data_IF_061158765839
#
_entry.id   IF_061158765839
#
_cell.length_a   1.000
_cell.length_b   1.000
_cell.length_c   1.000
_cell.angle_alpha   90.00
_cell.angle_beta   90.00
_cell.angle_gamma   90.00
#
_symmetry.space_group_name_H-M   'P 1'
#
loop_
_entity.id
_entity.type
_entity.pdbx_description
1 polymer ?
#
# COMPACT_ATOMS: atom_id res chain seq x y z
N UNK A 1 0.63 -1.95 -26.79
CA UNK A 1 0.07 -2.77 -26.00
C UNK A 1 1.13 -2.70 -24.18
N UNK A 2 2.73 -1.91 -24.46
CA UNK A 2 2.93 -1.79 -22.97
C UNK A 2 2.15 -0.59 -22.71
N UNK A 3 2.08 0.72 -23.38
CA UNK A 3 1.78 1.57 -23.14
C UNK A 3 0.48 1.49 -22.46
N UNK A 4 -0.78 0.57 -22.92
CA UNK A 4 -2.11 0.35 -22.43
C UNK A 4 -2.06 -0.19 -21.26
N UNK A 5 -1.02 -1.65 -21.20
CA UNK A 5 -0.47 -1.99 -19.67
C UNK A 5 -0.03 -0.77 -18.54
N UNK A 6 0.80 0.03 -18.83
CA UNK A 6 1.33 0.95 -18.04
C UNK A 6 0.19 2.44 -17.29
N UNK A 7 -0.62 2.46 -18.70
CA UNK A 7 -1.87 3.48 -17.96
C UNK A 7 -2.68 2.55 -16.93
N UNK A 8 -2.98 1.50 -17.08
CA UNK A 8 -3.65 0.65 -16.47
C UNK A 8 -3.53 0.06 -15.24
N UNK A 9 -1.49 0.38 -14.78
CA UNK A 9 -1.44 0.40 -13.86
C UNK A 9 -1.16 1.70 -12.63
N UNK A 10 -0.65 2.56 -13.42
CA UNK A 10 -1.24 3.75 -12.82
C UNK A 10 -2.63 4.13 -12.06
N UNK A 11 -3.64 3.87 -13.31
CA UNK A 11 -4.90 3.73 -13.08
C UNK A 11 -5.57 2.71 -12.33
N UNK A 12 -4.42 1.83 -11.99
CA UNK A 12 -5.35 1.20 -10.58
C UNK A 12 -4.12 1.52 -9.14
N UNK A 13 -3.29 1.92 -9.43
CA UNK A 13 -2.67 2.56 -8.16
C UNK A 13 -3.27 4.19 -8.08
N UNK A 14 -3.89 4.85 -8.58
CA UNK A 14 -5.12 6.05 -8.33
C UNK A 14 -5.81 5.44 -7.53
N UNK A 15 -6.66 4.46 -8.42
CA UNK A 15 -7.89 3.98 -7.15
C UNK A 15 -7.95 3.80 -6.24
N UNK A 16 -6.42 2.75 -6.14
CA UNK A 16 -6.17 2.72 -4.54
C UNK A 16 -5.72 3.85 -3.50
N UNK A 17 -5.61 4.88 -4.26
CA UNK A 17 -4.89 5.76 -3.70
C UNK A 17 -6.21 6.98 -2.89
N UNK A 18 -7.33 7.25 -4.13
CA UNK A 18 -8.36 7.34 -3.93
C UNK A 18 -9.24 7.04 -2.60
N UNK A 19 -9.30 5.62 -2.57
CA UNK A 19 -9.96 4.62 -1.99
C UNK A 19 -9.45 4.54 -0.24
N UNK A 20 -8.33 4.89 -0.36
CA UNK A 20 -7.48 5.34 0.92
C UNK A 20 -7.80 6.31 1.72
N UNK A 21 -7.87 7.92 0.72
CA UNK A 21 -8.17 8.80 0.83
C UNK A 21 -9.46 9.15 1.65
N UNK A 22 -10.34 8.40 0.51
CA UNK A 22 -12.18 8.48 1.01
C UNK A 22 -12.00 8.17 2.70
N UNK A 23 -11.45 7.12 3.19
CA UNK A 23 -11.47 6.24 4.57
C UNK A 23 -10.07 7.17 5.32
N UNK A 24 -9.10 8.10 5.00
CA UNK A 24 -8.98 9.06 6.05
C UNK A 24 -9.84 10.43 6.00
N UNK A 25 -10.34 10.96 5.15
CA UNK A 25 -11.31 11.70 4.90
C UNK A 25 -12.35 11.79 5.59
N UNK A 26 -12.79 10.50 5.72
CA UNK A 26 -13.99 9.81 6.63
C UNK A 26 -13.33 9.59 7.67
N UNK A 27 -12.36 9.96 8.74
CA UNK A 27 -11.82 9.31 9.84
C UNK A 27 -12.35 7.58 10.09
N UNK A 28 -12.14 6.89 8.71
CA UNK A 28 -11.96 5.11 9.03
C UNK A 28 -10.96 4.60 8.86
N UNK A 29 -10.76 3.71 9.62
CA UNK A 29 -9.34 2.93 9.83
C UNK A 29 -9.77 1.25 9.03
N UNK A 30 -9.22 1.19 8.27
CA UNK A 30 -9.35 -0.45 7.74
C UNK A 30 -8.57 -1.35 8.10
N UNK A 31 -8.92 -1.18 9.88
CA UNK A 31 -8.29 -2.33 10.42
C UNK A 31 -7.03 -2.38 10.92
N UNK A 32 -5.95 -1.24 10.62
CA UNK A 32 -4.69 -0.95 11.02
C UNK A 32 -4.64 -0.84 12.69
N UNK A 33 -4.04 -2.04 13.73
CA UNK A 33 -4.34 -1.89 15.63
C UNK A 33 -3.09 -3.15 15.38
N UNK A 34 -2.60 -3.22 16.81
CA UNK A 34 -1.54 -3.98 17.67
C UNK A 34 -2.72 -5.07 18.32
N UNK A 35 -2.34 -6.12 18.22
CA UNK A 35 -3.18 -7.58 19.04
C UNK A 35 -1.89 -7.73 19.69
N UNK A 36 -2.08 -7.98 21.10
CA UNK A 36 -1.96 -8.28 22.30
C UNK A 36 -0.28 -8.58 22.38
N UNK A 37 0.69 -8.17 21.27
CA UNK A 37 2.03 -8.74 21.22
C UNK A 37 2.24 -6.99 20.36
N UNK A 38 3.57 -7.13 21.22
CA UNK A 38 4.35 -5.70 20.87
C UNK A 38 4.82 -5.72 19.14
N UNK A 39 4.80 -7.26 18.78
CA UNK A 39 5.25 -7.53 17.09
C UNK A 39 4.23 -7.94 16.16
N UNK A 40 2.93 -8.23 16.24
CA UNK A 40 2.41 -7.91 15.12
C UNK A 40 0.97 -7.08 15.67
N UNK A 41 1.33 -6.51 14.39
CA UNK A 41 -0.03 -5.51 13.73
C UNK A 41 -0.93 -5.88 12.95
N UNK A 42 -2.13 -6.01 13.01
CA UNK A 42 -2.73 -6.25 12.26
C UNK A 42 -3.09 -4.88 10.86
N UNK A 43 -3.24 -5.11 9.75
CA UNK A 43 -3.66 -4.28 8.49
C UNK A 43 -4.48 -5.29 7.53
N UNK A 44 -5.87 -4.69 7.15
CA UNK A 44 -6.52 -4.89 6.42
C UNK A 44 -6.55 -4.27 5.01
N UNK A 45 -5.66 -3.21 5.35
CA UNK A 45 -5.41 -2.14 3.90
C UNK A 45 -4.14 -3.30 3.17
N UNK A 46 -4.81 -3.78 2.57
CA UNK A 46 -4.00 -4.71 1.28
C UNK A 46 -4.51 -4.76 0.16
N UNK A 47 -3.53 -5.21 -0.53
CA UNK A 47 -3.92 -5.18 -1.97
C UNK A 47 -4.83 -6.17 -2.62
N UNK A 48 -4.54 -7.75 -1.81
CA UNK A 48 -5.51 -8.50 -1.95
C UNK A 48 -7.26 -8.27 -1.49
N UNK A 49 -7.11 -7.51 -0.92
CA UNK A 49 -8.81 -6.81 -0.59
C UNK A 49 -9.29 -5.76 -1.28
N UNK A 50 -9.00 -5.78 -2.94
CA UNK A 50 -8.92 -5.09 -3.55
C UNK A 50 -9.79 -5.95 -5.08
N UNK A 51 -11.22 -5.95 -5.12
CA UNK A 51 -11.61 -6.52 -6.14
C UNK A 51 -12.04 -5.79 -7.79
N UNK A 52 -11.42 -6.29 -9.12
CA UNK A 52 -11.74 -5.89 -10.07
C UNK A 52 -13.12 -5.92 -9.99
N UNK A 53 -13.62 -4.73 -10.15
CA UNK A 53 -15.22 -4.46 -11.53
C UNK A 53 -15.45 -4.06 -12.86
N UNK A 54 -16.29 -4.76 -13.31
CA UNK A 54 -16.06 -5.06 -14.71
C UNK A 54 -17.30 -4.21 -15.48
N UNK A 55 -17.86 -3.09 -14.88
CA UNK A 55 -18.67 -2.19 -15.44
C UNK A 55 -18.91 -0.94 -14.64
N UNK A 56 -18.24 -0.84 -14.01
CA UNK A 56 -18.53 0.50 -13.23
C UNK A 56 -17.36 1.89 -13.96
N UNK A 57 -17.33 3.12 -13.62
CA UNK A 57 -16.66 4.06 -13.91
C UNK A 57 -15.69 4.14 -12.76
N UNK A 58 -15.51 3.55 -11.89
CA UNK A 58 -13.52 2.74 -11.42
C UNK A 58 -13.62 1.08 -11.42
N UNK A 59 -12.47 1.27 -11.50
CA UNK A 59 -11.56 -0.60 -11.89
C UNK A 59 -11.86 -1.30 -10.75
N UNK A 60 -11.59 -0.86 -9.55
CA UNK A 60 -11.75 -1.46 -8.43
C UNK A 60 -12.91 -0.66 -6.98
N UNK A 61 -13.20 -1.81 -6.13
CA UNK A 61 -13.49 -1.97 -5.25
C UNK A 61 -13.26 -2.38 -3.88
N UNK A 62 -12.28 -1.79 -2.48
CA UNK A 62 -12.53 -2.55 -1.59
C UNK A 62 -13.64 -3.02 -0.80
N UNK A 63 -13.08 -4.42 -0.45
CA UNK A 63 -13.80 -5.48 0.16
C UNK A 63 -12.80 -6.03 1.68
N UNK A 64 -13.67 -6.83 2.54
CA UNK A 64 -13.07 -7.25 3.67
C UNK A 64 -13.32 -6.02 4.97
N UNK A 65 -14.21 -5.47 5.31
CA UNK A 65 -14.70 -4.64 6.53
C UNK A 65 -15.03 -5.08 7.81
N UNK A 66 -14.80 -6.48 8.24
CA UNK A 66 -14.72 -6.82 9.55
C UNK A 66 -14.13 -6.27 10.32
N UNK A 67 -12.90 -5.47 9.91
CA UNK A 67 -12.08 -5.11 10.88
C UNK A 67 -12.02 -3.47 10.61
N UNK A 68 -12.88 -3.36 10.01
CA UNK A 68 -12.74 -1.53 9.97
C UNK A 68 -13.80 -0.77 10.94
N UNK A 69 -13.16 0.12 11.44
CA UNK A 69 -13.57 1.21 12.41
C UNK A 69 -13.93 2.49 12.22
N UNK A 70 -14.39 3.33 13.07
CA UNK A 70 -14.53 4.85 13.02
C UNK A 70 -13.94 5.03 13.99
N UNK A 71 -13.20 6.82 13.93
CA UNK A 71 -12.33 7.11 15.18
C UNK A 71 -13.12 7.21 16.38
N UNK A 72 -14.61 7.46 16.59
CA UNK A 72 -15.66 7.82 17.34
C UNK A 72 -15.79 6.18 18.10
N UNK A 73 -15.45 5.17 17.68
CA UNK A 73 -15.03 3.75 18.12
C UNK A 73 -13.84 3.62 18.55
N UNK A 74 -12.44 4.29 18.20
CA UNK A 74 -10.98 3.91 18.56
C UNK A 74 -10.92 4.02 19.84
N UNK A 75 -10.43 2.75 20.84
CA UNK A 75 -10.06 3.09 21.80
C UNK A 75 -8.32 2.74 21.56
N UNK A 76 -7.69 3.32 22.36
CA UNK A 76 -6.29 2.92 22.67
C UNK A 76 -6.08 1.70 23.44
N UNK A 77 -5.75 0.48 22.83
CA UNK A 77 -5.28 -0.75 23.57
C UNK A 77 -4.25 -1.37 23.49
N UNK A 78 -3.14 -0.43 23.30
CA UNK A 78 -1.60 -0.53 23.36
C UNK A 78 -1.30 -0.81 24.89
N UNK A 79 -0.89 -1.83 25.18
CA UNK A 79 -0.27 -1.93 26.37
C UNK A 79 1.38 -1.82 26.31
N UNK A 80 1.66 -1.22 27.25
CA UNK A 80 3.74 -0.49 26.90
C UNK A 80 3.99 -1.65 27.43
N UNK A 81 4.74 -2.23 26.67
CA UNK A 81 5.56 -3.60 26.78
C UNK A 81 7.29 -3.14 26.78
N UNK A 82 7.62 -1.59 27.14
CA UNK A 82 9.06 -1.16 27.20
C UNK A 82 8.66 -0.92 28.77
N UNK A 83 7.75 -0.96 29.55
CA UNK A 83 7.75 -1.03 30.99
C UNK A 83 7.81 -2.28 31.41
N UNK A 84 7.28 -3.28 30.76
CA UNK A 84 7.78 -4.82 31.01
C UNK A 84 9.12 -5.26 31.46
N UNK A 85 10.05 -4.82 30.77
CA UNK A 85 11.41 -4.92 30.82
C UNK A 85 12.44 -4.06 32.09
N UNK A 86 11.30 -3.41 32.56
CA UNK A 86 11.37 -2.33 34.10
C UNK A 86 12.37 -3.18 34.95
N UNK A 87 11.04 -4.36 35.35
CA UNK A 87 11.26 -5.00 36.47
C UNK A 87 10.21 -4.36 37.48
N UNK A 88 9.24 -3.48 37.40
CA UNK A 88 8.29 -2.87 37.83
C UNK A 88 7.12 -4.53 37.74
N UNK A 89 7.02 -5.26 38.85
CA UNK A 89 5.64 -5.69 39.00
C UNK A 89 4.21 -5.26 38.02
N UNK A 90 4.65 -3.80 38.04
CA UNK A 90 3.34 -3.54 37.31
C UNK A 90 3.08 -3.35 36.26
N UNK A 91 1.77 -3.62 35.37
CA UNK A 91 1.69 -3.63 33.91
C UNK A 91 1.78 -1.72 34.37
N UNK A 92 2.25 -1.07 34.17
CA UNK A 92 2.11 0.46 33.78
C UNK A 92 1.18 0.39 32.24
N UNK A 93 -0.14 0.09 32.30
CA UNK A 93 -0.89 0.23 31.36
C UNK A 93 -0.68 1.79 30.96
N UNK A 94 -0.47 2.25 29.43
CA UNK A 94 -0.49 3.21 28.96
C UNK A 94 -1.62 4.19 29.09
N UNK A 95 -1.34 5.27 29.52
CA UNK A 95 -2.27 6.28 30.50
C UNK A 95 -3.36 6.23 29.82
N UNK A 96 -3.48 5.88 28.38
CA UNK A 96 -4.60 5.96 27.11
C UNK A 96 -5.48 4.86 27.20
N UNK A 97 -4.51 3.46 27.77
CA UNK A 97 -5.10 2.30 27.18
C UNK A 97 -6.54 2.44 28.35
N UNK A 98 -7.38 1.78 27.07
CA UNK A 98 -9.44 2.11 26.99
C UNK A 98 -9.86 3.46 26.95
N UNK A 99 -8.83 4.45 26.25
CA UNK A 99 -9.47 5.61 25.98
C UNK A 99 -9.03 6.20 24.56
N UNK A 100 -9.97 7.15 24.17
CA UNK A 100 -9.27 7.76 22.74
C UNK A 100 -8.40 8.59 22.60
N UNK A 101 -7.24 8.06 21.92
CA UNK A 101 -5.48 8.58 21.80
C UNK A 101 -6.08 9.16 20.54
N UNK A 102 -5.90 10.53 20.01
CA UNK A 102 -5.67 10.81 19.05
C UNK A 102 -4.22 10.89 18.16
N UNK A 103 -3.10 10.45 18.55
CA UNK A 103 -2.13 10.58 18.71
C UNK A 103 -1.92 9.10 17.56
N UNK A 104 -2.01 7.75 18.83
CA UNK A 104 -2.37 6.71 18.34
C UNK A 104 -3.16 6.91 17.04
N UNK A 105 -3.85 7.32 17.27
CA UNK A 105 -5.20 7.30 15.80
C UNK A 105 -4.49 7.69 14.55
N UNK A 106 -4.02 8.73 14.66
CA UNK A 106 -3.21 9.52 13.71
C UNK A 106 -2.40 8.39 13.06
N UNK A 107 -1.42 8.10 14.22
CA UNK A 107 -0.12 6.77 13.86
C UNK A 107 -0.56 5.73 13.11
N UNK A 108 -1.94 5.03 13.66
CA UNK A 108 -2.21 4.09 12.87
C UNK A 108 -2.99 4.23 11.62
N UNK A 109 -3.23 5.48 11.51
CA UNK A 109 -4.06 6.10 10.17
C UNK A 109 -2.88 6.12 8.78
N UNK A 110 -1.97 6.60 9.15
CA UNK A 110 -0.37 6.90 8.87
C UNK A 110 -0.01 5.42 8.33
N UNK A 111 0.03 4.68 9.33
CA UNK A 111 1.04 3.27 8.98
C UNK A 111 -0.12 2.55 8.21
N UNK A 112 -0.86 2.54 8.09
CA UNK A 112 -1.73 2.02 7.36
C UNK A 112 -1.60 2.11 6.15
N UNK A 113 -1.35 3.68 5.71
CA UNK A 113 -1.64 4.41 4.33
C UNK A 113 -0.29 3.78 3.65
N UNK A 114 1.30 3.68 4.52
CA UNK A 114 2.39 3.47 4.56
C UNK A 114 2.36 2.01 4.14
N UNK A 115 1.21 1.21 4.56
CA UNK A 115 1.75 -0.34 4.45
C UNK A 115 1.17 -0.32 3.17
N UNK A 116 0.24 -0.11 2.83
CA UNK A 116 -0.29 0.22 1.20
C UNK A 116 0.17 0.50 0.52
N UNK A 117 0.88 1.70 0.38
CA UNK A 117 2.48 2.00 -0.39
C UNK A 117 3.45 1.02 -0.54
N UNK A 118 3.41 0.45 0.30
CA UNK A 118 4.91 -0.33 0.42
C UNK A 118 4.18 -1.96 -0.13
N UNK A 119 3.20 -2.36 -0.04
CA UNK A 119 2.31 -3.46 -0.62
C UNK A 119 2.08 -3.33 -2.17
N UNK A 120 2.00 -1.91 -2.47
CA UNK A 120 1.82 -1.48 -3.88
C UNK A 120 3.56 -1.45 -4.75
N UNK A 121 4.77 -1.56 -3.38
CA UNK A 121 6.33 -1.42 -4.17
C UNK A 121 6.99 -3.02 -3.76
N UNK A 122 5.47 -3.97 -3.66
CA UNK A 122 5.80 -5.30 -4.06
C UNK A 122 6.67 -5.88 -2.66
N UNK A 123 6.76 -5.40 -1.27
CA UNK A 123 7.01 -5.61 -0.11
C UNK A 123 5.42 -5.35 0.71
N UNK A 124 5.22 -6.73 1.01
CA UNK A 124 3.57 -7.15 1.44
C UNK A 124 4.58 -7.34 2.90
N UNK A 125 3.96 -6.46 3.95
CA UNK A 125 3.62 -7.24 5.42
C UNK A 125 3.74 -8.64 5.62
N UNK A 126 2.97 -9.41 4.71
CA UNK A 126 2.34 -10.02 5.19
C UNK A 126 3.26 -11.32 4.18
N UNK A 127 3.16 -11.23 3.20
CA UNK A 127 4.43 -12.15 2.38
C UNK A 127 5.16 -12.28 2.87
N UNK A 128 6.31 -11.76 3.67
CA UNK A 128 7.20 -11.66 4.44
C UNK A 128 8.06 -12.87 4.54
N UNK A 129 6.44 -13.48 5.46
CA UNK A 129 6.53 -14.45 6.61
C UNK A 129 6.36 -16.15 5.23
N UNK A 130 6.26 -15.77 3.56
CA UNK A 130 5.86 -16.71 2.56
C UNK A 130 7.13 -16.73 2.04
N UNK A 131 7.55 -17.57 2.04
CA UNK A 131 8.56 -17.83 1.11
C UNK A 131 8.63 -18.34 0.18
N UNK A 132 8.38 -17.62 -1.34
CA UNK A 132 8.85 -18.25 -2.39
C UNK A 132 9.46 -18.90 -3.01
N UNK A 133 9.10 -19.84 -3.64
CA UNK A 133 10.41 -20.45 -4.98
C UNK A 133 10.44 -19.07 -5.70
N UNK A 134 11.88 -18.39 -5.91
CA UNK A 134 12.02 -17.68 -6.30
C UNK A 134 12.31 -18.16 -8.27
N UNK A 135 11.57 -18.02 -8.96
CA UNK A 135 11.75 -18.49 -10.35
C UNK A 135 13.20 -17.02 -10.48
N UNK A 136 13.96 -17.92 -11.14
CA UNK A 136 14.91 -17.08 -11.63
C UNK A 136 14.24 -15.93 -12.80
N UNK A 137 13.89 -15.06 -12.76
CA UNK A 137 13.92 -13.80 -13.65
C UNK A 137 14.78 -13.56 -14.83
N UNK A 138 14.67 -13.19 -15.90
CA UNK A 138 15.44 -12.15 -16.76
C UNK A 138 15.22 -10.82 -16.65
N UNK A 139 16.18 -10.25 -16.50
CA UNK A 139 16.51 -9.06 -16.57
C UNK A 139 15.64 -8.20 -17.06
N UNK A 140 14.82 -8.53 -17.67
CA UNK A 140 13.64 -7.30 -19.27
C UNK A 140 12.67 -7.88 -18.03
N UNK A 141 12.26 -8.96 -17.37
CA UNK A 141 11.34 -9.19 -16.17
C UNK A 141 10.99 -8.58 -15.26
N UNK A 142 12.22 -8.62 -14.75
CA UNK A 142 12.60 -7.65 -13.05
C UNK A 142 12.20 -6.16 -14.08
N UNK A 143 13.03 -5.67 -15.26
CA UNK A 143 12.74 -4.44 -15.45
C UNK A 143 11.20 -3.87 -15.88
N UNK A 144 10.80 -4.96 -16.02
CA UNK A 144 9.00 -4.70 -16.53
C UNK A 144 8.12 -4.71 -14.90
N UNK A 145 8.83 -5.31 -14.02
CA UNK A 145 8.10 -5.59 -13.13
C UNK A 145 8.05 -4.12 -12.26
N UNK A 146 9.63 -4.01 -12.13
CA UNK A 146 9.93 -2.52 -11.54
C UNK A 146 9.21 -1.37 -11.89
N UNK A 147 9.18 -1.44 -13.36
CA UNK A 147 8.26 -0.22 -13.64
C UNK A 147 6.84 -0.07 -14.16
N UNK A 148 6.32 -1.39 -13.87
CA UNK A 148 4.92 -1.35 -13.65
C UNK A 148 4.24 -1.09 -12.27
N UNK A 149 5.06 -1.56 -11.50
CA UNK A 149 5.17 -1.43 -10.07
C UNK A 149 5.14 0.14 -9.64
N UNK A 150 6.48 0.88 -9.90
CA UNK A 150 6.80 2.58 -10.28
C UNK A 150 5.08 3.42 -10.35
N UNK A 151 4.73 2.58 -11.70
CA UNK A 151 3.77 3.38 -11.94
C UNK A 151 2.40 2.92 -11.55
N UNK A 152 2.11 1.89 -11.12
CA UNK A 152 0.81 1.76 -9.83
C UNK A 152 1.19 2.69 -8.74
N UNK A 153 2.61 2.97 -7.86
CA UNK A 153 3.00 3.92 -7.23
C UNK A 153 2.59 5.44 -6.89
N UNK A 154 2.90 5.62 -8.62
CA UNK A 154 3.06 7.31 -9.11
C UNK A 154 1.27 6.94 -9.01
N UNK A 155 0.36 6.44 -9.55
CA UNK A 155 -0.68 6.86 -10.21
C UNK A 155 -1.28 6.76 -8.04
N UNK A 156 -1.13 5.97 -7.43
CA UNK A 156 -1.67 5.82 -5.59
C UNK A 156 -1.36 7.24 -5.01
N UNK A 157 0.00 7.97 -5.09
CA UNK A 157 0.21 9.10 -4.89
C UNK A 157 -0.64 10.46 -5.41
N UNK A 158 -0.88 10.24 -6.72
CA UNK A 158 -1.94 10.99 -7.19
C UNK A 158 -2.96 10.71 -6.67
N UNK A 159 -3.55 9.73 -6.67
CA UNK A 159 -4.98 9.50 -5.89
C UNK A 159 -4.74 9.90 -4.44
N UNK A 160 -4.28 9.70 -4.00
CA UNK A 160 -4.07 10.48 -2.92
C UNK A 160 -4.04 12.01 -2.16
N UNK A 161 -3.83 12.46 -3.09
CA UNK A 161 -3.67 14.25 -3.64
C UNK A 161 -5.05 14.30 -4.01
N UNK A 162 -5.84 13.23 -4.93
CA UNK A 162 -6.78 13.95 -5.43
C UNK A 162 -6.69 14.61 -7.01
N UNK A 163 -5.06 14.37 -7.42
CA UNK A 163 -4.89 14.75 -8.98
C UNK A 163 -5.41 14.47 -10.03
N UNK A 164 -6.45 14.49 -10.60
CA UNK A 164 -6.95 14.63 -11.49
C UNK A 164 -6.05 14.86 -13.15
N UNK A 165 -4.91 15.51 -12.85
CA UNK A 165 -3.90 16.19 -13.66
C UNK A 165 -3.28 14.90 -14.45
N UNK A 166 -3.46 14.09 -15.74
CA UNK A 166 -2.86 13.59 -16.52
C UNK A 166 -2.33 14.01 -17.68
N UNK A 167 -1.98 15.17 -17.76
CA UNK A 167 -0.73 15.61 -18.38
C UNK A 167 0.73 15.52 -18.54
N UNK A 168 0.51 15.58 -16.99
CA UNK A 168 2.06 14.46 -16.12
C UNK A 168 2.67 13.39 -16.92
N UNK A 169 1.38 12.83 -16.74
CA UNK A 169 1.81 11.28 -17.34
C UNK A 169 2.16 10.71 -18.41
N UNK A 170 1.38 11.45 -19.74
CA UNK A 170 1.57 11.48 -21.08
C UNK A 170 3.18 11.52 -21.22
N UNK A 171 3.55 13.00 -20.57
CA UNK A 171 4.85 13.35 -21.18
C UNK A 171 6.34 12.37 -19.95
N UNK A 172 5.78 11.52 -19.19
CA UNK A 172 6.57 10.57 -18.56
C UNK A 172 6.76 9.43 -19.55
N UNK A 173 5.19 8.93 -20.15
CA UNK A 173 5.40 7.51 -20.97
C UNK A 173 5.89 7.56 -22.26
N UNK A 174 6.36 8.61 -22.88
CA UNK A 174 7.68 8.87 -23.73
C UNK A 174 8.57 8.19 -23.52
N UNK A 175 9.42 9.48 -22.64
CA UNK A 175 10.35 8.54 -21.47
C UNK A 175 10.71 7.10 -21.63
N UNK A 176 9.51 6.40 -21.33
CA UNK A 176 9.40 5.57 -20.25
C UNK A 176 9.54 4.64 -21.58
N UNK A 177 9.01 4.20 -22.80
CA UNK A 177 8.97 3.93 -23.97
C UNK A 177 10.35 4.28 -24.94
N UNK A 178 11.06 5.39 -24.47
CA UNK A 178 12.36 5.35 -25.07
C UNK A 178 13.04 4.45 -24.23
N UNK A 179 13.51 4.15 -23.14
CA UNK A 179 14.03 3.71 -22.35
C UNK A 179 13.65 1.67 -22.16
N UNK A 180 12.22 1.42 -23.23
CA UNK A 180 12.10 0.30 -23.04
C UNK A 180 12.53 0.20 -24.59
N UNK A 181 12.83 0.58 -25.31
CA UNK A 181 13.12 0.50 -26.75
C UNK A 181 14.80 0.51 -26.66
N UNK A 182 15.73 1.22 -25.76
CA UNK A 182 16.70 0.91 -25.70
C UNK A 182 17.44 -0.11 -24.98
N UNK A 183 16.97 -0.38 -23.96
CA UNK A 183 16.69 -1.93 -22.84
C UNK A 183 16.84 -2.93 -24.24
N UNK A 184 15.71 -2.88 -25.17
CA UNK A 184 15.51 -4.42 -25.73
C UNK A 184 16.48 -4.19 -26.60
N UNK A 185 16.74 -2.97 -27.54
CA UNK A 185 17.78 -3.19 -28.08
C UNK A 185 19.12 -3.45 -28.37
N UNK A 186 19.35 -3.41 -26.89
CA UNK A 186 20.84 -3.57 -26.04
C UNK A 186 20.64 -5.07 -25.88
N UNK A 187 19.62 -5.34 -25.26
CA UNK A 187 19.69 -7.68 -25.15
C UNK A 187 19.69 -8.12 -26.56
N UNK A 188 18.89 -7.32 -27.84
CA UNK A 188 19.40 -8.10 -28.91
C UNK A 188 20.75 -7.82 -29.22
N UNK A 189 21.59 -7.38 -29.19
CA UNK A 189 22.99 -7.14 -29.41
C UNK A 189 23.64 -8.04 -28.61
N UNK A 190 23.50 -8.53 -27.19
CA UNK A 190 24.35 -9.41 -26.92
C UNK A 190 23.93 -10.90 -27.25
N UNK A 191 22.49 -11.05 -27.69
CA UNK A 191 22.30 -12.35 -28.77
C UNK A 191 23.09 -12.59 -29.85
N UNK A 192 23.54 -12.01 -30.28
CA UNK A 192 23.91 -11.71 -31.69
C UNK A 192 25.61 -11.60 -31.86
#
# INVERSE_FOLDING_TARGET
MLQNISILYQRIGYEVGKIKRIFIDNDISWGYFRDHSKFYYHSNAHLDNFVIIQNGSNVLAPVDFDLAFCKEEFINIDIDFDAQRANSSEISENKNYGKFDLEQWLFYQEQERIGLELAIGGMDMILASHMFIEKQKTDVEEFFEILLRDQMRIGYLEGMQLKEDSSLFYQRMDKIQDIIKEALNQTQQIVS
#
